data_IF_815083709632
#
_entry.id   IF_815083709632
#
_cell.length_a   1.000
_cell.length_b   1.000
_cell.length_c   1.000
_cell.angle_alpha   90.00
_cell.angle_beta   90.00
_cell.angle_gamma   90.00
#
_symmetry.space_group_name_H-M   'P 1'
#
loop_
_entity.id
_entity.type
_entity.pdbx_description
1 polymer ?
#
# COMPACT_ATOMS: atom_id res chain seq x y z
N UNK A 1 16.03 18.46 16.57
CA UNK A 1 16.67 18.03 15.02
C UNK A 1 14.86 18.36 14.64
N UNK A 2 14.33 18.89 13.25
CA UNK A 2 13.42 19.15 12.31
C UNK A 2 13.10 17.86 11.59
N UNK A 3 11.59 17.35 12.10
CA UNK A 3 10.98 16.60 11.20
C UNK A 3 9.73 16.82 10.42
N UNK A 4 9.80 16.15 9.49
CA UNK A 4 8.59 16.46 8.49
C UNK A 4 7.38 14.79 8.69
N UNK A 5 6.10 15.52 8.81
CA UNK A 5 4.97 14.87 9.47
C UNK A 5 3.36 15.22 8.02
N UNK A 6 2.97 13.73 7.80
CA UNK A 6 2.35 14.10 7.03
C UNK A 6 0.75 14.82 7.74
N UNK A 7 0.23 16.10 7.05
CA UNK A 7 -0.89 16.54 7.78
C UNK A 7 -1.78 16.69 6.39
N UNK A 8 -3.40 16.09 6.46
CA UNK A 8 -3.97 16.07 5.23
C UNK A 8 -3.31 16.06 4.21
N UNK A 9 -3.40 17.37 3.71
CA UNK A 9 -3.24 17.07 2.26
C UNK A 9 -1.74 17.76 1.94
N UNK A 10 -1.06 18.70 3.56
CA UNK A 10 0.11 18.84 3.31
C UNK A 10 1.21 18.02 4.45
N UNK A 11 2.53 19.01 4.58
CA UNK A 11 3.23 18.48 5.25
C UNK A 11 3.60 19.77 6.19
N UNK A 12 3.92 19.79 7.79
CA UNK A 12 4.07 19.77 8.42
C UNK A 12 5.71 20.15 9.14
N UNK A 13 6.51 20.85 9.24
CA UNK A 13 7.64 20.53 10.53
C UNK A 13 7.61 21.22 11.94
N UNK A 14 7.77 19.57 12.25
CA UNK A 14 8.00 19.99 14.17
C UNK A 14 9.79 19.70 14.33
N UNK A 15 9.68 20.49 15.49
CA UNK A 15 11.22 20.27 15.81
C UNK A 15 11.02 20.13 17.38
N UNK A 16 11.66 19.11 17.45
CA UNK A 16 11.94 17.91 18.88
C UNK A 16 12.98 17.79 19.37
N UNK A 17 13.71 18.79 20.48
CA UNK A 17 15.33 18.29 21.25
C UNK A 17 15.34 16.91 21.21
N UNK A 18 16.02 16.42 20.93
CA UNK A 18 16.65 15.28 21.13
C UNK A 18 16.53 14.69 22.29
N UNK A 19 16.80 14.96 23.50
CA UNK A 19 16.79 14.50 24.94
C UNK A 19 15.17 13.85 25.03
N UNK A 20 14.11 14.34 23.91
CA UNK A 20 12.86 14.42 24.02
C UNK A 20 11.99 13.19 23.10
N UNK A 21 13.06 12.39 22.51
CA UNK A 21 13.11 12.07 21.40
C UNK A 21 13.23 10.27 21.51
N UNK A 22 12.45 9.41 21.70
CA UNK A 22 12.72 8.21 22.13
C UNK A 22 12.93 6.65 21.13
N UNK A 23 12.26 7.93 19.56
CA UNK A 23 12.34 6.94 18.37
C UNK A 23 11.53 7.06 17.03
N UNK A 24 12.14 7.19 16.34
CA UNK A 24 10.80 7.26 15.08
C UNK A 24 10.57 5.77 14.17
N UNK A 25 9.57 5.41 14.14
CA UNK A 25 9.52 4.33 13.31
C UNK A 25 8.72 4.55 11.68
N UNK A 26 8.93 3.72 10.77
CA UNK A 26 8.85 4.00 9.90
C UNK A 26 8.38 2.69 9.23
N UNK A 27 7.51 2.84 7.98
CA UNK A 27 7.36 1.14 7.23
C UNK A 27 8.50 0.48 7.12
N UNK A 28 8.69 -0.45 6.91
CA UNK A 28 9.33 -1.49 6.45
C UNK A 28 9.71 -1.42 5.25
N UNK A 29 10.96 -1.18 4.42
CA UNK A 29 11.61 -1.05 3.52
C UNK A 29 11.60 -2.28 2.93
N UNK A 30 10.68 -2.62 1.49
CA UNK A 30 10.44 -3.95 1.01
C UNK A 30 10.53 -3.77 -0.13
N UNK A 31 11.31 -4.30 -1.19
CA UNK A 31 11.53 -4.61 -2.53
C UNK A 31 10.57 -5.04 -3.25
N UNK A 32 9.89 -3.92 -3.77
CA UNK A 32 9.35 -3.53 -4.77
C UNK A 32 9.64 -4.28 -6.34
N UNK A 33 8.57 -5.14 -6.39
CA UNK A 33 8.92 -5.75 -8.26
C UNK A 33 8.09 -4.76 -9.51
N UNK A 34 7.19 -5.44 -8.97
CA UNK A 34 5.80 -4.75 -10.15
C UNK A 34 4.78 -3.76 -9.12
N UNK A 35 4.43 -2.78 -9.69
CA UNK A 35 3.62 -1.75 -9.57
C UNK A 35 2.22 -1.60 -10.44
N UNK A 36 1.41 -1.09 -9.91
CA UNK A 36 0.39 -0.50 -10.72
C UNK A 36 -0.33 -1.85 -11.49
N UNK A 37 -0.56 -1.24 -12.62
CA UNK A 37 -1.94 -2.45 -13.56
C UNK A 37 -0.81 -3.76 -13.33
N UNK A 38 0.37 -3.63 -13.61
CA UNK A 38 1.31 -4.81 -14.11
C UNK A 38 1.00 -5.76 -12.86
N UNK A 39 1.02 -5.18 -11.55
CA UNK A 39 0.97 -5.99 -10.32
C UNK A 39 -0.30 -6.39 -9.98
N UNK A 40 -1.10 -5.48 -10.49
CA UNK A 40 -3.16 -5.79 -10.54
C UNK A 40 -3.07 -7.22 -11.36
N UNK A 41 -2.63 -7.05 -12.87
CA UNK A 41 -2.80 -8.03 -13.27
C UNK A 41 -2.03 -9.38 -13.17
N UNK A 42 -0.83 -9.68 -12.52
CA UNK A 42 -0.42 -10.41 -11.79
C UNK A 42 -0.97 -11.24 -10.80
N UNK A 43 -1.88 -10.68 -9.34
CA UNK A 43 -2.60 -10.98 -8.83
C UNK A 43 -4.20 -11.48 -9.12
N UNK A 44 -4.33 -10.68 -10.35
CA UNK A 44 -5.91 -11.81 -11.04
C UNK A 44 -5.24 -12.75 -11.30
N UNK A 45 -4.02 -13.09 -12.21
CA UNK A 45 -3.48 -14.62 -12.65
C UNK A 45 -3.13 -15.24 -11.84
N UNK A 46 -2.70 -14.95 -10.43
CA UNK A 46 -2.65 -15.83 -9.67
C UNK A 46 -3.41 -15.91 -8.33
N UNK A 47 -4.55 -16.04 -8.27
CA UNK A 47 -5.49 -15.95 -7.19
C UNK A 47 -5.17 -16.84 -5.93
N UNK A 48 -5.70 -16.61 -4.82
CA UNK A 48 -5.04 -17.29 -3.52
C UNK A 48 -6.47 -17.89 -3.11
N UNK A 49 -6.23 -19.10 -2.74
CA UNK A 49 -7.47 -19.72 -2.57
C UNK A 49 -8.74 -20.26 -2.91
N UNK A 50 -8.73 -19.24 -4.46
CA UNK A 50 -9.65 -19.39 -5.23
C UNK A 50 -9.52 -19.62 -6.53
N UNK A 51 -10.31 -20.01 -7.84
CA UNK A 51 -10.55 -19.93 -9.09
C UNK A 51 -9.94 -18.61 -9.64
N UNK A 52 -9.56 -18.70 -10.85
CA UNK A 52 -9.39 -17.20 -11.49
C UNK A 52 -10.87 -16.39 -11.76
N UNK A 53 -10.94 -15.15 -11.91
CA UNK A 53 -12.05 -14.60 -12.18
C UNK A 53 -13.02 -14.97 -12.87
N UNK A 54 -12.06 -14.70 -14.38
CA UNK A 54 -12.93 -15.26 -15.53
C UNK A 54 -13.55 -16.39 -15.20
N UNK A 55 -12.97 -17.94 -14.88
CA UNK A 55 -13.52 -19.12 -14.21
C UNK A 55 -14.35 -19.61 -13.29
N UNK A 56 -15.02 -18.23 -12.75
CA UNK A 56 -16.09 -17.87 -11.68
C UNK A 56 -16.91 -16.94 -12.23
N UNK A 57 -16.71 -15.79 -13.07
CA UNK A 57 -17.83 -14.91 -13.34
C UNK A 57 -18.37 -15.31 -15.09
N UNK A 58 -19.72 -15.65 -15.45
CA UNK A 58 -20.54 -16.64 -16.20
C UNK A 58 -20.73 -15.10 -17.16
N UNK A 59 -21.34 -15.43 -18.42
CA UNK A 59 -21.68 -14.09 -19.55
C UNK A 59 -22.97 -14.05 -18.91
N UNK A 60 -23.54 -13.01 -18.94
CA UNK A 60 -24.88 -12.41 -18.40
C UNK A 60 -25.24 -12.47 -17.32
N UNK A 61 -24.19 -12.93 -15.90
CA UNK A 61 -24.34 -13.22 -14.91
C UNK A 61 -24.40 -11.59 -14.04
N UNK A 62 -25.36 -11.25 -13.15
CA UNK A 62 -25.44 -9.73 -12.27
C UNK A 62 -24.10 -9.63 -11.35
N UNK A 63 -23.36 -9.03 -11.69
CA UNK A 63 -22.28 -8.64 -10.76
C UNK A 63 -22.92 -7.74 -9.32
N UNK A 64 -22.07 -7.22 -8.70
CA UNK A 64 -22.43 -5.80 -7.59
C UNK A 64 -21.78 -4.66 -8.03
#
# INVERSE_FOLDING_TARGET
MEYDLGFAKTTVKVNIDDKNLIGIFHANKVKVKLTGASEVKRALENPIGTKKLYEIVKPGEKIA
#
